data_IF_997940596830
#
_entry.id   IF_997940596830
#
_cell.length_a   1.000
_cell.length_b   1.000
_cell.length_c   1.000
_cell.angle_alpha   90.00
_cell.angle_beta   90.00
_cell.angle_gamma   90.00
#
_symmetry.space_group_name_H-M   'P 1'
#
loop_
_entity.id
_entity.type
_entity.pdbx_description
1 polymer ?
#
# COMPACT_ATOMS: atom_id res chain seq x y z
N UNK A 1 -21.52 9.27 78.45
CA UNK A 1 -21.87 9.38 77.22
C UNK A 1 -20.31 9.70 76.80
N UNK A 2 -20.60 8.72 75.50
CA UNK A 2 -19.38 8.63 74.87
C UNK A 2 -19.46 9.30 73.68
N UNK A 3 -19.06 10.82 73.67
CA UNK A 3 -19.08 11.19 71.96
C UNK A 3 -18.12 10.62 71.10
N UNK A 4 -18.87 10.10 69.99
CA UNK A 4 -18.00 9.02 68.88
C UNK A 4 -17.22 10.74 68.47
N UNK A 5 -16.06 10.56 68.37
CA UNK A 5 -15.60 11.69 67.60
C UNK A 5 -15.10 11.23 66.33
N UNK A 6 -16.12 11.66 65.20
CA UNK A 6 -16.43 11.49 63.91
C UNK A 6 -15.43 12.01 63.29
N UNK A 7 -14.34 11.04 62.64
CA UNK A 7 -13.19 11.86 61.76
C UNK A 7 -13.78 12.18 60.25
N UNK A 8 -13.65 13.62 60.42
CA UNK A 8 -14.22 14.80 59.47
C UNK A 8 -13.02 14.33 58.26
N UNK A 9 -12.22 13.54 58.04
CA UNK A 9 -11.54 13.59 56.96
C UNK A 9 -11.98 12.02 55.84
N UNK A 10 -12.65 11.47 56.85
CA UNK A 10 -12.49 9.76 56.82
C UNK A 10 -14.15 9.97 55.59
N UNK A 11 -14.98 10.66 56.43
CA UNK A 11 -16.58 11.55 55.68
C UNK A 11 -16.04 11.79 54.28
N UNK A 12 -15.60 13.21 54.42
CA UNK A 12 -14.79 14.21 53.03
C UNK A 12 -14.54 12.59 51.89
N UNK A 13 -13.90 11.99 52.42
CA UNK A 13 -12.95 10.80 51.21
C UNK A 13 -13.99 9.97 50.81
N UNK A 14 -14.98 9.97 51.97
CA UNK A 14 -16.13 9.24 51.61
C UNK A 14 -17.50 9.49 50.57
N UNK A 15 -17.43 10.60 50.85
CA UNK A 15 -18.21 12.00 50.03
C UNK A 15 -17.24 12.55 48.52
N UNK A 16 -16.52 12.46 48.58
CA UNK A 16 -15.61 12.50 46.86
C UNK A 16 -15.71 10.83 46.50
N UNK A 17 -15.43 9.89 47.25
CA UNK A 17 -15.43 8.37 46.93
C UNK A 17 -16.71 8.13 46.27
N UNK A 18 -18.24 9.00 46.86
CA UNK A 18 -19.17 8.83 46.61
C UNK A 18 -19.82 9.49 45.42
N UNK A 19 -19.59 11.13 44.87
CA UNK A 19 -20.10 11.98 43.93
C UNK A 19 -18.66 11.89 42.88
N UNK A 20 -17.79 11.41 43.39
CA UNK A 20 -16.49 12.02 42.44
C UNK A 20 -15.62 10.66 41.75
N UNK A 21 -16.34 9.46 42.43
CA UNK A 21 -15.90 8.18 41.84
C UNK A 21 -16.29 8.04 40.21
N UNK A 22 -17.64 8.42 39.78
CA UNK A 22 -18.15 8.58 38.34
C UNK A 22 -16.75 9.26 37.71
N UNK A 23 -16.56 10.31 37.87
CA UNK A 23 -15.85 11.57 37.14
C UNK A 23 -14.53 10.73 37.32
N UNK A 24 -13.75 10.38 38.60
CA UNK A 24 -12.43 9.84 38.45
C UNK A 24 -12.33 8.13 37.59
N UNK A 25 -13.54 7.71 37.41
CA UNK A 25 -13.42 6.22 36.50
C UNK A 25 -13.84 6.56 35.39
N UNK A 26 -14.49 7.99 34.72
CA UNK A 26 -14.28 8.04 33.67
C UNK A 26 -12.41 8.85 33.21
N UNK A 27 -12.30 9.67 33.91
CA UNK A 27 -11.25 10.38 33.72
C UNK A 27 -9.82 9.33 33.36
N UNK A 28 -9.82 8.22 34.16
CA UNK A 28 -9.16 6.85 33.99
C UNK A 28 -9.56 6.55 32.49
N UNK A 29 -10.57 5.99 32.29
CA UNK A 29 -10.73 5.10 30.70
C UNK A 29 -10.61 6.23 30.02
N UNK A 30 -10.58 7.58 29.83
CA UNK A 30 -10.10 8.53 28.80
C UNK A 30 -8.46 7.92 28.64
N UNK A 31 -7.82 8.50 29.87
CA UNK A 31 -6.50 7.74 29.64
C UNK A 31 -6.17 6.95 29.21
N UNK A 32 -6.66 5.72 29.05
CA UNK A 32 -6.40 4.23 28.97
C UNK A 32 -6.51 4.16 27.69
N UNK A 33 -7.35 5.12 27.27
CA UNK A 33 -7.44 4.79 25.92
C UNK A 33 -7.45 5.47 24.81
N UNK A 34 -6.52 6.74 25.02
CA UNK A 34 -5.70 7.56 24.21
C UNK A 34 -4.31 6.84 24.57
N UNK A 35 -3.97 6.31 25.16
CA UNK A 35 -2.27 5.35 25.34
C UNK A 35 -2.69 4.40 24.15
N UNK A 36 -4.04 3.43 24.27
CA UNK A 36 -4.37 2.42 23.44
C UNK A 36 -4.17 2.56 22.08
N UNK A 37 -4.86 3.94 21.84
CA UNK A 37 -4.80 4.81 20.33
C UNK A 37 -3.62 5.04 19.56
N UNK A 38 -2.90 5.14 20.74
CA UNK A 38 -1.29 5.64 20.55
C UNK A 38 -0.23 4.35 20.05
N UNK A 39 -0.47 3.06 20.88
CA UNK A 39 -0.01 1.96 20.99
C UNK A 39 -0.48 1.45 19.54
N UNK A 40 -2.34 1.34 18.92
CA UNK A 40 -2.13 0.81 17.65
C UNK A 40 -2.15 1.41 16.61
N UNK A 41 -2.11 3.02 16.99
CA UNK A 41 -1.39 4.00 15.91
C UNK A 41 0.49 3.36 15.20
N UNK A 42 1.08 3.11 16.53
CA UNK A 42 2.74 2.67 15.93
C UNK A 42 1.97 0.82 15.60
N UNK A 43 1.79 0.21 16.10
CA UNK A 43 1.36 -1.02 15.39
C UNK A 43 0.92 -0.98 13.94
N UNK A 44 0.06 0.01 14.33
CA UNK A 44 -0.15 -0.17 12.34
C UNK A 44 0.51 0.46 11.44
N UNK A 45 1.37 1.51 11.99
CA UNK A 45 3.00 1.81 11.31
C UNK A 45 3.49 0.67 10.49
N UNK A 46 3.82 0.29 11.40
CA UNK A 46 5.08 -1.35 11.25
C UNK A 46 4.67 -2.29 10.28
N UNK A 47 3.12 -2.77 10.25
CA UNK A 47 2.18 -3.71 9.44
C UNK A 47 2.18 -2.96 8.15
N UNK A 48 1.84 -1.50 8.11
CA UNK A 48 1.65 -0.45 7.29
C UNK A 48 2.93 -0.69 6.14
N UNK A 49 4.11 -0.33 6.86
CA UNK A 49 5.40 -0.42 6.44
C UNK A 49 5.65 -2.13 5.07
N UNK A 50 5.32 -3.01 5.80
CA UNK A 50 5.86 -4.17 5.66
C UNK A 50 4.76 -4.29 4.18
N UNK A 51 3.41 -4.24 4.19
CA UNK A 51 2.71 -4.70 3.41
C UNK A 51 2.98 -3.25 2.05
N UNK A 52 3.42 -2.28 2.43
CA UNK A 52 4.41 -0.96 1.34
C UNK A 52 4.71 -1.53 0.58
N UNK A 53 5.88 -2.19 1.08
CA UNK A 53 7.38 -3.01 0.47
C UNK A 53 6.84 -4.19 -0.70
N UNK A 54 5.93 -5.16 -0.32
CA UNK A 54 5.24 -6.13 -1.17
C UNK A 54 4.48 -5.50 -2.12
N UNK A 55 3.87 -4.47 -1.81
CA UNK A 55 3.18 -3.89 -2.88
C UNK A 55 3.91 -3.21 -4.00
N UNK A 56 5.11 -2.16 -3.41
CA UNK A 56 5.84 -2.25 -4.21
C UNK A 56 6.67 -2.97 -5.40
N UNK A 57 6.91 -4.13 -4.89
CA UNK A 57 7.80 -5.13 -5.23
C UNK A 57 6.59 -5.81 -6.53
N UNK A 58 5.24 -5.98 -5.99
CA UNK A 58 4.53 -6.04 -6.81
C UNK A 58 4.51 -5.46 -8.70
N UNK A 59 4.20 -3.80 -7.90
CA UNK A 59 4.17 -2.86 -8.86
C UNK A 59 5.03 -2.90 -9.57
N UNK A 60 6.56 -3.43 -9.43
CA UNK A 60 7.38 -2.90 -10.20
C UNK A 60 7.83 -4.50 -11.25
N UNK A 61 7.04 -5.61 -10.51
CA UNK A 61 6.85 -6.95 -11.54
C UNK A 61 5.89 -6.59 -12.38
N UNK A 62 4.42 -6.06 -12.20
CA UNK A 62 3.62 -5.77 -13.12
C UNK A 62 3.93 -4.91 -14.12
N UNK A 63 4.92 -3.67 -13.88
CA UNK A 63 5.50 -2.78 -15.18
C UNK A 63 6.41 -3.45 -15.93
N UNK A 64 7.19 -4.51 -15.26
CA UNK A 64 8.31 -5.07 -15.96
C UNK A 64 7.97 -6.30 -17.32
N UNK A 65 6.33 -6.15 -16.88
CA UNK A 65 5.86 -7.47 -17.52
C UNK A 65 5.04 -7.21 -18.18
N UNK A 66 4.24 -5.61 -18.24
CA UNK A 66 3.90 -4.81 -19.40
C UNK A 66 4.64 -4.78 -20.57
N UNK A 67 5.98 -4.33 -19.65
CA UNK A 67 7.28 -4.19 -21.26
C UNK A 67 7.57 -5.33 -21.73
N UNK A 68 7.82 -6.79 -21.05
CA UNK A 68 7.92 -7.64 -21.89
C UNK A 68 6.72 -8.27 -22.32
N UNK A 69 5.66 -7.73 -22.44
CA UNK A 69 4.38 -8.36 -23.02
C UNK A 69 4.53 -6.60 -24.91
N UNK A 70 4.57 -6.19 -24.50
CA UNK A 70 4.78 -4.98 -25.69
C UNK A 70 6.35 -5.35 -26.25
N UNK A 71 7.51 -5.92 -25.70
CA UNK A 71 8.56 -6.40 -26.86
C UNK A 71 8.14 -7.48 -27.72
N UNK A 72 6.86 -8.22 -26.96
CA UNK A 72 6.61 -9.73 -27.97
C UNK A 72 5.93 -8.95 -28.71
N UNK A 73 5.01 -8.42 -28.43
CA UNK A 73 3.63 -7.85 -29.62
C UNK A 73 4.65 -6.88 -31.21
N UNK A 74 5.47 -6.35 -30.45
CA UNK A 74 6.95 -5.70 -31.37
C UNK A 74 7.01 -6.67 -32.46
N UNK A 75 7.84 -7.79 -31.50
CA UNK A 75 8.42 -8.69 -32.35
C UNK A 75 7.40 -9.74 -33.02
N UNK A 76 6.68 -9.61 -32.58
CA UNK A 76 5.31 -10.74 -33.23
C UNK A 76 4.86 -9.77 -34.59
N UNK A 77 4.17 -8.70 -34.26
CA UNK A 77 3.80 -7.34 -35.29
C UNK A 77 4.71 -7.81 -36.82
N UNK A 78 6.38 -7.45 -35.99
CA UNK A 78 6.97 -7.41 -37.27
C UNK A 78 7.19 -8.82 -38.24
N UNK A 79 7.47 -9.77 -37.21
CA UNK A 79 7.20 -11.14 -38.02
C UNK A 79 6.23 -11.74 -38.82
N UNK A 80 5.00 -11.13 -38.35
CA UNK A 80 4.02 -11.13 -39.29
C UNK A 80 4.12 -10.74 -40.43
N UNK A 81 4.24 -9.75 -40.92
CA UNK A 81 4.06 -8.82 -41.66
C UNK A 81 5.48 -9.59 -42.51
N UNK A 82 6.47 -9.63 -41.79
CA UNK A 82 7.91 -10.45 -42.93
C UNK A 82 7.06 -11.65 -43.61
N UNK A 83 6.61 -12.52 -42.39
CA UNK A 83 5.86 -13.95 -43.37
C UNK A 83 4.73 -13.58 -44.02
N UNK A 84 4.15 -12.94 -43.97
CA UNK A 84 2.80 -12.64 -44.86
C UNK A 84 3.30 -12.32 -46.29
N UNK A 85 4.61 -11.13 -46.50
CA UNK A 85 5.34 -11.04 -47.14
C UNK A 85 5.73 -11.98 -48.49
N UNK A 86 6.86 -12.82 -47.52
CA UNK A 86 7.74 -13.75 -47.83
C UNK A 86 6.63 -15.06 -48.30
N UNK A 87 5.18 -15.26 -47.93
CA UNK A 87 4.44 -16.34 -48.42
C UNK A 87 3.20 -16.16 -49.56
N UNK A 88 3.16 -14.90 -49.05
CA UNK A 88 1.84 -14.64 -49.95
C UNK A 88 2.44 -13.29 -51.40
N UNK A 89 3.35 -12.83 -51.03
CA UNK A 89 4.08 -12.19 -52.14
C UNK A 89 5.16 -12.78 -52.59
N UNK A 90 5.77 -13.91 -52.35
CA UNK A 90 7.47 -14.73 -52.66
C UNK A 90 8.41 -13.31 -52.51
N UNK A 91 8.51 -12.56 -51.52
CA UNK A 91 9.15 -11.35 -51.14
C UNK A 91 10.57 -12.35 -51.44
N UNK A 92 11.28 -12.31 -52.07
CA UNK A 92 13.05 -12.32 -51.81
C UNK A 92 13.90 -11.30 -51.14
N UNK A 93 14.88 -11.29 -49.80
CA UNK A 93 15.84 -10.27 -49.62
C UNK A 93 16.67 -10.11 -50.81
N UNK A 94 16.59 -9.05 -51.63
CA UNK A 94 17.57 -8.59 -52.54
C UNK A 94 19.14 -8.65 -51.92
N UNK A 95 19.41 -9.51 -53.00
CA UNK A 95 21.11 -9.59 -53.09
C UNK A 95 21.70 -8.25 -53.70
N UNK A 96 22.74 -7.92 -52.90
CA UNK A 96 23.57 -6.96 -53.52
C UNK A 96 23.66 -6.54 -55.06
N UNK A 97 23.30 -7.73 -55.67
CA UNK A 97 23.38 -7.70 -57.34
C UNK A 97 22.32 -7.04 -58.47
N UNK A 98 21.23 -6.81 -57.19
CA UNK A 98 19.88 -6.85 -57.84
C UNK A 98 19.05 -5.12 -57.24
N UNK A 99 19.78 -4.53 -56.76
CA UNK A 99 18.97 -2.88 -56.56
C UNK A 99 19.52 -2.11 -57.70
N UNK A 100 17.73 -1.73 -57.82
CA UNK A 100 18.03 -0.51 -58.60
C UNK A 100 17.43 0.36 -57.61
N UNK A 101 18.19 1.37 -57.38
CA UNK A 101 17.43 2.83 -56.62
C UNK A 101 16.91 4.06 -57.73
N UNK A 102 15.58 3.85 -57.40
CA UNK A 102 15.02 4.97 -58.66
C UNK A 102 14.41 5.91 -57.18
N UNK A 103 16.01 7.44 -57.57
CA UNK A 103 15.59 8.66 -56.75
C UNK A 103 14.62 9.68 -57.35
N UNK A 104 13.38 9.27 -56.75
CA UNK A 104 12.56 10.48 -57.36
C UNK A 104 12.93 11.56 -56.74
N UNK A 105 12.74 13.25 -57.63
CA UNK A 105 12.96 13.81 -57.55
C UNK A 105 11.55 15.12 -57.32
#
# INVERSE_FOLDING_TARGET
>A
MITKKYNLIMIIIFDILRNGFIQLTLLLLITITAIFVIKISHENRLLITKKHFLLQEKELLDAEWRNLILEKITLENNNRIEKLSKKQLHMIHPNENNEYIIIIK
#
